data_IF_423704650109
#
_entry.id   IF_423704650109
#
_cell.length_a   1.000
_cell.length_b   1.000
_cell.length_c   1.000
_cell.angle_alpha   90.00
_cell.angle_beta   90.00
_cell.angle_gamma   90.00
#
_symmetry.space_group_name_H-M   'P 1'
#
loop_
_entity.id
_entity.type
_entity.pdbx_description
1 polymer ?
#
# COMPACT_ATOMS: atom_id res chain seq x y z
N UNK A 1 11.11 -7.92 -7.24
CA UNK A 1 10.63 -7.07 -6.16
C UNK A 1 9.62 -7.93 -5.27
N UNK A 2 8.23 -7.95 -5.55
CA UNK A 2 7.92 -9.27 -5.05
C UNK A 2 7.26 -10.57 -5.72
N UNK A 3 7.49 -11.60 -5.05
CA UNK A 3 7.25 -13.00 -5.88
C UNK A 3 6.65 -14.24 -4.65
N UNK A 4 5.21 -14.39 -5.59
CA UNK A 4 4.78 -15.08 -4.76
C UNK A 4 4.53 -16.58 -5.79
N UNK A 5 4.57 -17.89 -5.05
CA UNK A 5 4.71 -18.80 -6.01
C UNK A 5 4.35 -19.90 -5.44
N UNK A 6 3.05 -20.79 -5.78
CA UNK A 6 2.05 -21.18 -5.78
C UNK A 6 1.10 -20.58 -4.18
N UNK A 7 1.21 -20.14 -3.65
CA UNK A 7 0.76 -19.17 -2.79
C UNK A 7 -0.79 -19.58 -2.35
N UNK A 8 -1.43 -19.99 -1.60
CA UNK A 8 -2.62 -20.43 -1.09
C UNK A 8 -2.93 -19.93 0.47
N UNK A 9 -3.68 -19.32 0.80
CA UNK A 9 -4.48 -18.93 1.99
C UNK A 9 -5.88 -19.13 2.22
N UNK A 10 -5.85 -20.53 3.20
CA UNK A 10 -7.00 -20.26 4.33
C UNK A 10 -7.44 -20.29 5.64
N UNK A 11 -8.12 -19.59 5.60
CA UNK A 11 -8.82 -18.97 7.34
C UNK A 11 -9.32 -20.30 8.33
N UNK A 12 -9.68 -20.29 9.20
CA UNK A 12 -9.56 -21.41 10.24
C UNK A 12 -11.17 -21.77 10.24
N UNK A 13 -12.04 -21.06 9.50
CA UNK A 13 -13.82 -21.70 9.48
C UNK A 13 -13.58 -21.91 7.68
N UNK A 14 -12.34 -22.90 7.15
CA UNK A 14 -12.59 -22.98 6.23
C UNK A 14 -12.45 -22.37 4.99
N UNK A 15 -12.52 -21.00 4.65
CA UNK A 15 -12.89 -20.05 4.02
C UNK A 15 -11.25 -20.01 2.98
N UNK A 16 -11.70 -20.36 2.26
CA UNK A 16 -10.10 -20.04 1.35
C UNK A 16 -10.13 -18.66 0.73
N UNK A 17 -9.19 -17.73 1.14
CA UNK A 17 -9.03 -16.70 0.94
C UNK A 17 -8.51 -16.77 -0.43
N UNK A 18 -6.87 -17.47 -0.75
CA UNK A 18 -5.86 -17.68 -2.25
C UNK A 18 -6.09 -18.82 -2.35
N UNK A 19 -6.16 -18.97 -3.95
CA UNK A 19 -5.48 -20.36 -4.53
C UNK A 19 -4.86 -20.10 -5.03
N UNK A 20 -3.71 -20.88 -4.76
CA UNK A 20 -2.33 -21.42 -6.43
C UNK A 20 -1.77 -20.28 -6.97
N UNK A 21 -1.95 -18.77 -6.05
CA UNK A 21 -1.07 -17.47 -6.69
C UNK A 21 -0.02 -17.59 -6.65
N UNK A 22 0.43 -17.04 -7.92
CA UNK A 22 1.91 -16.81 -8.53
C UNK A 22 1.29 -15.38 -9.10
N UNK A 23 2.75 -14.45 -8.97
CA UNK A 23 2.43 -13.01 -9.34
C UNK A 23 4.26 -12.45 -8.83
N UNK A 24 4.57 -12.13 -9.97
CA UNK A 24 5.72 -11.58 -9.45
C UNK A 24 5.71 -9.68 -10.07
N UNK A 25 6.10 -9.04 -9.11
CA UNK A 25 6.25 -7.53 -9.56
C UNK A 25 7.54 -7.10 -9.31
N UNK A 26 8.05 -6.15 -10.78
CA UNK A 26 9.36 -5.81 -10.69
C UNK A 26 9.41 -4.75 -9.61
N UNK A 27 10.91 -4.46 -9.68
CA UNK A 27 11.24 -3.32 -8.67
C UNK A 27 10.74 -2.00 -9.57
N UNK A 28 9.90 -1.12 -8.98
CA UNK A 28 9.56 0.19 -9.46
C UNK A 28 8.33 -0.07 -10.24
N UNK A 29 7.68 -1.08 -10.55
CA UNK A 29 6.32 -1.31 -11.33
C UNK A 29 5.09 -0.04 -10.50
N UNK A 30 4.67 -0.09 -10.69
CA UNK A 30 2.96 0.22 -10.29
C UNK A 30 1.83 -0.55 -10.76
N UNK A 31 1.27 -1.03 -9.77
CA UNK A 31 0.61 -2.59 -10.22
C UNK A 31 -0.73 -2.22 -9.57
N UNK A 32 -1.99 -2.15 -9.88
CA UNK A 32 -3.35 -2.55 -9.70
C UNK A 32 -4.01 -3.63 -9.88
N UNK A 33 -3.97 -4.21 -8.18
CA UNK A 33 -4.68 -5.33 -8.13
C UNK A 33 -6.42 -5.02 -7.56
N UNK A 34 -7.41 -5.51 -8.61
CA UNK A 34 -8.42 -5.50 -8.90
C UNK A 34 -9.23 -6.82 -8.85
N UNK A 35 -10.44 -6.43 -8.44
CA UNK A 35 -11.26 -7.80 -8.09
C UNK A 35 -12.74 -6.98 -7.27
N UNK A 36 -13.84 -8.18 -7.16
CA UNK A 36 -14.86 -7.85 -6.34
C UNK A 36 -14.51 -8.57 -5.15
N UNK A 37 -15.45 -7.82 -4.46
CA UNK A 37 -15.35 -7.83 -2.56
C UNK A 37 -15.01 -8.91 -2.35
N UNK A 38 -14.13 -9.09 -1.74
CA UNK A 38 -14.38 -10.89 -1.02
C UNK A 38 -12.76 -11.64 -1.89
N UNK A 39 -12.73 -10.90 -3.31
CA UNK A 39 -11.80 -11.91 -4.22
C UNK A 39 -10.31 -12.40 -3.45
N UNK A 40 -10.31 -11.73 -2.72
CA UNK A 40 -8.95 -11.78 -1.99
C UNK A 40 -7.85 -11.04 -1.62
N UNK A 41 -8.02 -9.63 -2.39
CA UNK A 41 -7.04 -8.33 -2.34
C UNK A 41 -6.50 -7.74 -1.19
N UNK A 42 -7.31 -7.91 0.09
CA UNK A 42 -6.24 -7.43 1.20
C UNK A 42 -6.00 -8.67 1.97
N UNK A 43 -6.42 -9.79 2.03
CA UNK A 43 -5.89 -10.59 2.32
C UNK A 43 -4.37 -11.00 1.62
N UNK A 44 -4.61 -11.28 0.02
CA UNK A 44 -2.76 -11.03 -0.45
C UNK A 44 -1.97 -10.19 -0.17
N UNK A 45 -2.22 -8.60 0.13
CA UNK A 45 -1.60 -7.69 0.70
C UNK A 45 -1.10 -7.98 2.08
N UNK A 46 -1.86 -8.17 3.18
CA UNK A 46 -1.36 -8.67 4.50
C UNK A 46 -0.54 -9.83 4.47
N UNK A 47 -0.28 -10.62 3.55
CA UNK A 47 0.72 -11.64 3.36
C UNK A 47 1.66 -11.03 2.80
N UNK A 48 2.02 -9.76 2.72
CA UNK A 48 3.68 -9.02 1.84
C UNK A 48 4.35 -8.70 3.07
N UNK A 49 3.29 -8.23 3.93
CA UNK A 49 3.85 -6.99 5.06
C UNK A 49 3.53 -8.22 6.17
N UNK A 50 3.61 -9.16 6.24
CA UNK A 50 3.73 -10.31 7.14
C UNK A 50 2.54 -10.18 8.53
N UNK A 51 1.14 -9.41 7.94
CA UNK A 51 0.32 -9.43 9.14
C UNK A 51 -0.59 -11.09 8.98
N UNK A 52 -0.45 -11.62 7.74
CA UNK A 52 -1.15 -12.80 7.63
C UNK A 52 -0.39 -13.72 7.29
N UNK A 53 -0.60 -14.89 7.63
CA UNK A 53 1.19 -15.76 6.82
C UNK A 53 -0.05 -17.09 6.15
N UNK A 54 0.90 -17.35 4.62
CA UNK A 54 0.14 -18.23 3.91
C UNK A 54 0.46 -19.73 4.55
N UNK A 55 -0.36 -20.48 4.00
CA UNK A 55 -0.73 -21.80 4.64
C UNK A 55 0.43 -22.67 3.40
N UNK A 56 0.35 -22.30 1.84
CA UNK A 56 1.04 -23.08 1.14
C UNK A 56 1.70 -22.24 0.13
N UNK A 57 2.93 -22.45 0.00
CA UNK A 57 3.62 -21.91 -1.24
C UNK A 57 4.95 -20.93 -1.08
N UNK A 58 5.27 -20.03 -1.65
CA UNK A 58 6.11 -18.95 -1.13
C UNK A 58 5.93 -17.66 -1.39
N UNK A 59 6.87 -16.90 -0.55
CA UNK A 59 6.74 -14.93 -0.80
C UNK A 59 8.16 -14.92 -0.44
N UNK A 60 8.22 -14.15 -1.53
CA UNK A 60 9.58 -13.04 -1.52
C UNK A 60 9.63 -11.68 -1.06
N UNK A 61 9.88 -10.82 -0.56
CA UNK A 61 9.58 -9.25 -0.43
C UNK A 61 10.53 -8.43 -0.57
N UNK A 62 11.17 -8.10 -1.40
CA UNK A 62 12.93 -7.96 -1.85
C UNK A 62 13.27 -8.34 -1.13
N UNK A 63 14.23 -8.39 -0.32
CA UNK A 63 15.34 -9.21 0.02
C UNK A 63 14.98 -10.35 1.24
N UNK A 64 14.04 -10.33 1.74
CA UNK A 64 13.15 -10.94 2.85
C UNK A 64 12.45 -12.34 2.04
N UNK A 65 12.65 -13.65 2.52
CA UNK A 65 11.96 -14.95 2.02
C UNK A 65 11.02 -15.27 3.30
N UNK A 66 10.03 -14.56 3.12
CA UNK A 66 8.70 -14.53 4.45
C UNK A 66 8.17 -15.98 4.91
N UNK A 67 8.71 -17.21 4.09
CA UNK A 67 8.18 -18.23 4.52
C UNK A 67 9.51 -19.12 6.18
N UNK A 68 11.20 -18.02 5.67
CA UNK A 68 11.34 -18.27 6.40
C UNK A 68 12.22 -17.38 7.52
N UNK A 69 11.40 -15.89 7.48
CA UNK A 69 11.27 -14.94 8.14
C UNK A 69 10.85 -14.94 9.87
N UNK A 70 11.95 -14.64 10.74
CA UNK A 70 11.58 -15.24 12.27
C UNK A 70 10.68 -13.53 12.50
N UNK A 71 9.62 -13.64 13.95
CA UNK A 71 9.05 -13.01 14.53
C UNK A 71 10.06 -11.80 14.67
N UNK A 72 11.20 -11.49 15.12
CA UNK A 72 12.25 -10.73 15.54
C UNK A 72 12.57 -10.16 14.61
N UNK A 73 12.40 -10.82 13.11
CA UNK A 73 12.66 -9.97 11.42
C UNK A 73 11.94 -9.43 10.95
N UNK A 74 10.51 -9.30 11.39
CA UNK A 74 9.17 -8.99 11.29
C UNK A 74 9.64 -6.70 11.21
N UNK A 75 9.54 -6.74 12.26
CA UNK A 75 9.88 -4.96 12.00
C UNK A 75 10.86 -4.70 10.75
N UNK A 76 11.56 -5.52 10.44
CA UNK A 76 12.65 -4.49 9.40
C UNK A 76 12.06 -4.87 8.30
N UNK A 77 11.66 -6.18 7.88
CA UNK A 77 10.34 -5.97 6.55
C UNK A 77 9.36 -5.08 6.61
N UNK A 78 8.56 -4.72 7.33
CA UNK A 78 7.57 -3.43 8.09
C UNK A 78 8.58 -2.47 7.52
N UNK A 79 9.62 -1.91 7.67
CA UNK A 79 10.11 -0.61 7.48
C UNK A 79 10.34 -0.40 6.16
N UNK A 80 10.62 -1.72 5.35
CA UNK A 80 10.64 -1.68 3.29
C UNK A 80 9.59 -1.89 3.55
N UNK A 81 8.25 -1.83 3.44
CA UNK A 81 6.79 -1.66 3.16
C UNK A 81 6.30 -0.65 3.81
N UNK A 82 5.83 0.54 3.33
CA UNK A 82 4.80 1.17 3.24
C UNK A 82 3.68 0.87 3.02
N UNK A 83 2.46 1.08 4.28
CA UNK A 83 0.78 0.91 4.19
C UNK A 83 0.16 2.03 4.27
N UNK A 84 -0.50 1.59 3.01
CA UNK A 84 -1.43 2.96 3.46
C UNK A 84 -3.17 1.96 3.50
N UNK A 85 -3.96 2.36 4.63
CA UNK A 85 -4.94 1.69 4.59
C UNK A 85 -6.32 2.38 3.77
N UNK A 86 -7.82 2.15 3.94
CA UNK A 86 -8.67 2.70 3.42
C UNK A 86 -9.22 3.82 4.27
N UNK A 87 -9.28 3.07 5.61
CA UNK A 87 -9.65 4.30 6.80
C UNK A 87 -8.56 4.67 8.05
N UNK A 88 -7.71 5.33 6.79
CA UNK A 88 -5.95 6.13 7.40
C UNK A 88 -5.55 5.63 8.20
N UNK A 89 -6.15 5.21 9.44
CA UNK A 89 -5.34 4.65 10.83
C UNK A 89 -4.59 5.59 11.46
N UNK A 90 -5.50 6.91 11.78
CA UNK A 90 -4.31 8.01 12.14
C UNK A 90 -4.44 7.81 13.53
N UNK A 91 -3.06 8.17 14.72
CA UNK A 91 -3.27 8.77 15.47
C UNK A 91 -4.06 9.78 16.05
N UNK A 92 -5.40 9.37 16.48
CA UNK A 92 -6.10 11.03 17.04
C UNK A 92 -5.71 11.89 17.49
N UNK A 93 -4.97 11.64 18.62
CA UNK A 93 -4.11 12.26 19.72
C UNK A 93 -2.74 13.23 19.54
N UNK A 94 -2.51 13.00 17.71
CA UNK A 94 -1.17 13.43 17.23
C UNK A 94 -1.52 14.05 16.75
N UNK A 95 -0.88 15.80 16.11
CA UNK A 95 -0.98 16.19 15.46
C UNK A 95 -0.67 16.01 14.07
N UNK A 96 -0.68 16.05 12.59
CA UNK A 96 0.15 15.87 11.26
C UNK A 96 1.54 15.86 11.17
N UNK A 97 2.12 16.52 12.19
CA UNK A 97 3.91 16.43 11.89
C UNK A 97 3.99 14.98 12.71
N UNK A 98 3.12 14.86 14.36
CA UNK A 98 3.49 13.90 15.00
C UNK A 98 3.03 12.70 14.45
N UNK A 99 2.01 12.16 13.68
CA UNK A 99 1.87 11.23 12.73
C UNK A 99 2.85 10.17 12.11
N UNK A 100 3.60 11.62 11.80
CA UNK A 100 4.58 11.09 10.65
C UNK A 100 5.89 11.26 11.41
N UNK A 101 6.10 12.21 12.37
CA UNK A 101 6.87 11.93 12.91
C UNK A 101 7.61 10.48 13.75
N UNK A 102 6.39 10.02 14.28
CA UNK A 102 5.91 8.81 15.26
C UNK A 102 6.89 7.43 13.97
N UNK A 103 6.64 7.77 12.90
CA UNK A 103 7.08 6.23 11.94
C UNK A 103 8.57 6.18 11.91
N UNK A 104 9.06 7.52 12.06
CA UNK A 104 10.71 7.63 12.23
C UNK A 104 11.41 7.64 13.34
N UNK A 105 10.23 8.36 14.45
CA UNK A 105 10.98 8.06 15.96
C UNK A 105 11.21 6.44 16.55
N UNK A 106 9.79 5.31 16.07
CA UNK A 106 9.88 3.91 15.95
C UNK A 106 11.24 2.88 15.61
N UNK A 107 11.62 4.03 14.27
CA UNK A 107 13.19 3.20 13.66
C UNK A 107 14.27 3.79 14.25
N UNK A 108 14.27 4.75 14.79
CA UNK A 108 15.22 5.18 15.90
C UNK A 108 16.04 6.49 14.86
N UNK A 109 15.79 7.11 14.10
CA UNK A 109 16.17 8.23 13.77
C UNK A 109 16.75 9.32 14.40
N UNK A 110 16.97 10.08 14.11
CA UNK A 110 17.45 11.36 15.04
C UNK A 110 16.28 12.67 14.92
N UNK A 111 15.95 13.62 16.03
CA UNK A 111 15.35 14.65 15.70
C UNK A 111 15.68 15.48 14.68
N UNK A 112 17.23 15.52 13.93
CA UNK A 112 17.01 16.34 13.08
C UNK A 112 17.06 15.85 11.47
N UNK A 113 16.83 14.40 11.50
CA UNK A 113 16.63 13.58 10.50
C UNK A 113 14.84 13.64 10.47
N UNK A 114 14.30 13.79 11.34
CA UNK A 114 12.36 13.24 11.30
C UNK A 114 12.52 15.03 11.07
N UNK A 115 12.50 15.74 11.75
CA UNK A 115 12.60 17.48 11.41
C UNK A 115 12.74 17.61 9.84
N UNK A 116 13.72 17.22 9.29
CA UNK A 116 13.87 17.28 8.10
C UNK A 116 12.92 16.43 6.68
N UNK A 117 13.06 15.25 7.27
CA UNK A 117 12.12 14.32 6.49
C UNK A 117 10.25 14.42 6.75
N UNK A 118 9.92 15.00 8.01
CA UNK A 118 8.24 15.36 7.61
C UNK A 118 8.13 16.31 6.90
N UNK A 119 9.29 17.50 6.79
CA UNK A 119 8.86 18.96 5.83
C UNK A 119 8.83 18.06 4.66
N UNK A 120 9.99 17.81 4.04
CA UNK A 120 9.87 17.08 2.67
C UNK A 120 8.39 16.40 2.02
N UNK A 121 8.32 15.14 3.25
CA UNK A 121 6.81 14.67 2.85
C UNK A 121 5.74 15.22 2.83
N UNK A 122 5.73 16.26 3.68
CA UNK A 122 4.62 17.46 3.98
C UNK A 122 4.45 18.06 2.52
N UNK A 123 5.68 17.94 1.88
CA UNK A 123 5.54 19.26 0.57
C UNK A 123 5.01 18.43 -0.09
N UNK A 124 5.49 16.84 -0.38
CA UNK A 124 5.14 16.18 -1.51
C UNK A 124 3.78 15.68 -1.44
N UNK A 125 3.33 16.00 -0.17
CA UNK A 125 1.83 15.25 0.03
C UNK A 125 1.19 16.85 -0.27
N UNK A 126 1.52 17.83 -0.26
CA UNK A 126 1.04 19.32 -0.12
C UNK A 126 0.48 19.76 0.70
N UNK A 127 0.63 19.43 1.99
CA UNK A 127 -0.06 19.30 3.21
C UNK A 127 0.91 20.45 4.42
N UNK A 128 2.25 20.64 3.99
CA UNK A 128 3.09 21.44 4.91
C UNK A 128 2.55 22.32 6.01
N UNK A 129 1.16 23.31 4.88
CA UNK A 129 0.45 24.58 6.14
C UNK A 129 -0.12 23.98 7.22
N UNK A 130 -0.67 22.49 7.35
CA UNK A 130 -1.68 21.80 7.98
C UNK A 130 -0.54 20.88 8.92
N UNK A 131 0.75 21.44 9.12
CA UNK A 131 1.41 20.32 9.72
C UNK A 131 1.11 19.91 11.42
N UNK A 132 0.70 21.36 12.38
CA UNK A 132 0.01 21.45 13.26
C UNK A 132 -1.47 21.26 13.93
N UNK A 133 -2.42 20.77 12.38
CA UNK A 133 -3.79 20.48 12.84
C UNK A 133 -3.57 19.21 13.02
N UNK A 134 -4.90 18.43 14.10
CA UNK A 134 -5.57 17.44 14.26
C UNK A 134 -6.28 16.26 13.36
N UNK A 135 -5.94 15.15 13.30
CA UNK A 135 -7.02 14.61 12.25
C UNK A 135 -8.72 15.02 12.41
N UNK A 136 -8.83 15.05 13.27
CA UNK A 136 -10.65 15.89 12.99
C UNK A 136 -11.03 17.03 12.57
N UNK A 137 -9.49 17.89 12.26
CA UNK A 137 -9.61 19.10 11.92
C UNK A 137 -9.38 18.88 9.99
N UNK A 138 -9.15 18.15 9.42
CA UNK A 138 -9.00 17.51 8.28
C UNK A 138 -9.85 16.91 7.44
N UNK A 139 -10.20 16.90 6.18
CA UNK A 139 -10.60 16.39 5.62
C UNK A 139 -10.46 15.03 4.84
N UNK A 140 -11.34 14.26 4.64
CA UNK A 140 -10.85 12.78 4.37
C UNK A 140 -9.90 12.54 3.41
N UNK A 141 -9.91 13.42 2.27
CA UNK A 141 -8.31 13.35 1.35
C UNK A 141 -7.16 13.91 2.13
N UNK A 142 -7.52 14.99 3.35
CA UNK A 142 -6.43 15.43 3.67
C UNK A 142 -5.84 14.50 4.11
N UNK A 143 -6.56 13.74 5.57
CA UNK A 143 -6.31 12.54 6.35
C UNK A 143 -5.44 11.29 5.61
N UNK A 144 -5.65 11.09 4.43
CA UNK A 144 -5.41 10.04 3.86
C UNK A 144 -4.03 10.59 3.09
N UNK A 145 -4.10 11.74 2.57
CA UNK A 145 -2.30 12.54 2.39
C UNK A 145 -1.43 12.45 3.84
N UNK A 146 -2.46 12.77 4.94
CA UNK A 146 -1.34 12.44 6.06
C UNK A 146 -1.02 10.77 6.40
N UNK A 147 -1.81 9.41 6.18
CA UNK A 147 -1.90 8.31 5.85
C UNK A 147 -0.40 7.83 5.02
N UNK A 148 -0.24 8.53 3.68
CA UNK A 148 0.40 8.55 2.65
C UNK A 148 1.71 8.88 3.25
N UNK A 149 1.89 10.50 3.81
CA UNK A 149 2.85 10.80 4.01
C UNK A 149 4.02 9.90 5.57
N UNK A 150 3.03 9.63 6.53
CA UNK A 150 3.15 8.90 7.58
C UNK A 150 4.06 7.28 6.74
N UNK A 151 3.14 6.82 5.79
CA UNK A 151 3.79 5.34 5.27
C UNK A 151 5.36 5.44 4.09
N UNK A 152 4.94 6.50 3.71
CA UNK A 152 6.76 6.73 2.73
C UNK A 152 7.92 7.97 4.16
N UNK A 153 7.49 7.99 4.84
CA UNK A 153 8.28 8.78 5.99
C UNK A 153 9.77 8.04 5.70
N UNK A 154 9.73 6.57 6.18
CA UNK A 154 10.88 5.39 6.07
C UNK A 154 11.44 5.38 4.55
N UNK A 155 11.02 5.87 3.74
CA UNK A 155 11.79 5.67 2.24
C UNK A 155 11.75 4.09 2.06
N UNK A 156 10.46 3.79 2.25
CA UNK A 156 10.09 2.20 1.72
C UNK A 156 10.52 1.87 0.13
N UNK A 157 10.50 1.16 -0.03
CA UNK A 157 11.33 0.58 -1.41
C UNK A 157 9.44 0.02 -2.02
N UNK A 158 8.73 -0.30 -1.27
CA UNK A 158 7.27 -0.65 -1.42
C UNK A 158 6.46 -0.50 -1.16
N UNK A 159 5.42 -0.07 -1.46
CA UNK A 159 4.10 0.98 -0.91
C UNK A 159 2.94 0.13 -1.38
N UNK A 160 2.46 -0.51 -0.17
CA UNK A 160 1.09 -1.12 -0.71
C UNK A 160 -0.29 0.05 -0.15
N UNK A 161 -1.25 -0.20 -0.78
CA UNK A 161 -2.35 1.13 -1.02
C UNK A 161 -3.72 -0.31 -1.04
N UNK A 162 -4.24 -0.51 0.00
CA UNK A 162 -5.25 -0.56 0.16
C UNK A 162 -6.57 0.04 0.07
N UNK A 163 -7.14 0.06 -0.84
CA UNK A 163 -8.53 1.14 -1.39
C UNK A 163 -8.09 2.53 -0.89
N UNK A 164 -6.95 3.14 -1.36
CA UNK A 164 -6.65 4.45 -0.70
C UNK A 164 -7.67 5.37 -0.74
N UNK A 165 -8.74 5.16 -1.64
CA UNK A 165 -9.59 6.20 -2.71
C UNK A 165 -11.04 5.95 -2.44
N UNK A 166 -11.35 4.85 -1.69
CA UNK A 166 -12.59 4.46 -1.39
C UNK A 166 -13.71 5.07 -1.05
N UNK A 167 -13.19 5.63 0.22
CA UNK A 167 -14.03 6.73 0.85
C UNK A 167 -14.18 8.14 0.43
N UNK A 168 -13.69 8.43 -0.77
CA UNK A 168 -13.46 9.55 -1.39
C UNK A 168 -14.43 9.95 -2.95
N UNK A 169 -14.48 11.16 -2.54
CA UNK A 169 -15.16 11.91 -4.10
C UNK A 169 -14.15 11.54 -4.82
N UNK A 170 -15.14 12.10 -6.20
CA UNK A 170 -13.90 11.52 -7.53
C UNK A 170 -12.44 12.35 -7.55
N UNK A 171 -12.88 13.96 -7.36
CA UNK A 171 -11.83 14.79 -7.46
C UNK A 171 -10.84 14.22 -6.84
N UNK A 172 -11.13 14.24 -5.27
CA UNK A 172 -9.78 14.14 -4.05
C UNK A 172 -9.31 12.52 -4.44
N UNK A 173 -10.15 11.98 -5.15
CA UNK A 173 -9.40 10.36 -5.69
C UNK A 173 -8.39 10.78 -6.46
N UNK A 174 -8.58 11.33 -7.40
CA UNK A 174 -7.82 11.87 -8.69
C UNK A 174 -6.63 12.47 -8.10
N UNK A 175 -6.74 13.34 -6.84
CA UNK A 175 -5.63 13.90 -6.41
C UNK A 175 -5.08 13.18 -5.36
N UNK A 176 -5.33 12.21 -4.71
CA UNK A 176 -4.71 10.65 -3.84
C UNK A 176 -4.01 10.37 -5.01
N UNK A 177 -4.19 9.75 -6.42
CA UNK A 177 -3.52 9.24 -6.90
C UNK A 177 -2.78 9.98 -7.53
N UNK A 178 -2.61 11.54 -7.91
CA UNK A 178 -1.37 11.87 -8.32
C UNK A 178 -0.21 12.11 -7.45
N UNK A 179 -0.71 12.10 -6.20
CA UNK A 179 0.64 11.81 -5.09
C UNK A 179 1.05 10.56 -5.11
N UNK A 180 -0.20 9.51 -5.31
CA UNK A 180 1.35 8.13 -5.53
C UNK A 180 2.14 8.06 -6.84
N UNK A 181 1.44 8.58 -7.77
CA UNK A 181 1.91 8.64 -9.35
C UNK A 181 3.60 9.47 -8.80
N UNK A 182 3.51 10.59 -8.03
CA UNK A 182 4.74 11.25 -7.49
C UNK A 182 5.48 10.07 -7.08
N UNK A 183 5.16 9.46 -6.12
CA UNK A 183 5.91 8.31 -5.16
C UNK A 183 6.42 7.53 -5.72
N UNK A 184 5.97 6.57 -7.02
CA UNK A 184 6.38 5.91 -8.28
C UNK A 184 7.76 6.50 -9.12
N UNK A 185 6.97 7.55 -9.77
CA UNK A 185 8.17 8.35 -10.31
C UNK A 185 9.95 8.40 -9.44
N UNK A 186 9.76 8.26 -8.57
CA UNK A 186 11.21 8.54 -7.26
C UNK A 186 11.50 7.03 -7.12
N UNK A 187 11.14 5.74 -8.00
CA UNK A 187 11.20 4.57 -7.49
C UNK A 187 10.57 3.88 -6.46
N UNK A 188 9.58 4.21 -5.88
CA UNK A 188 8.74 3.19 -5.31
C UNK A 188 7.99 2.00 -5.87
N UNK A 189 8.12 1.10 -5.91
CA UNK A 189 7.09 -0.29 -6.03
C UNK A 189 5.82 0.06 -5.78
N UNK A 190 4.76 -0.10 -6.69
CA UNK A 190 3.49 0.47 -5.89
C UNK A 190 2.19 -0.60 -6.14
N UNK A 191 1.92 -1.08 -5.08
CA UNK A 191 0.71 -2.17 -5.26
C UNK A 191 -0.36 -1.55 -4.62
N UNK A 192 -1.48 -1.12 -5.36
CA UNK A 192 -2.41 -1.03 -5.15
C UNK A 192 -3.83 -1.47 -4.93
N UNK A 193 -4.73 -2.02 -4.29
CA UNK A 193 -5.83 -2.39 -4.26
C UNK A 193 -7.10 -1.42 -4.59
N UNK A 194 -8.24 -1.44 -5.70
CA UNK A 194 -9.09 -0.55 -6.22
C UNK A 194 -9.84 -1.04 -6.74
N UNK A 195 -11.41 -0.86 -6.89
CA UNK A 195 -12.51 -1.32 -7.35
C UNK A 195 -12.50 0.30 -8.28
N UNK A 196 -11.94 1.18 -8.12
CA UNK A 196 -12.35 2.51 -9.05
C UNK A 196 -11.87 2.49 -10.67
N UNK A 197 -12.65 1.94 -11.50
CA UNK A 197 -12.09 1.75 -12.97
C UNK A 197 -11.78 3.19 -13.70
N UNK A 198 -12.02 4.05 -13.39
CA UNK A 198 -11.79 5.39 -14.07
C UNK A 198 -10.58 5.40 -13.47
N UNK A 199 -9.94 5.73 -12.45
CA UNK A 199 -8.60 5.58 -12.31
C UNK A 199 -7.82 4.65 -12.62
N UNK A 200 -8.06 3.42 -13.23
CA UNK A 200 -7.45 2.37 -13.23
C UNK A 200 -6.96 2.77 -15.21
N UNK A 201 -8.45 3.19 -15.67
CA UNK A 201 -8.37 3.68 -17.04
C UNK A 201 -7.65 4.75 -17.64
N UNK A 202 -7.71 5.72 -16.65
CA UNK A 202 -6.85 6.88 -16.68
C UNK A 202 -5.20 6.92 -16.48
N UNK A 203 -4.91 6.04 -15.53
CA UNK A 203 -3.51 5.99 -15.55
C UNK A 203 -3.12 4.73 -16.33
N UNK A 204 -3.54 3.53 -16.33
CA UNK A 204 -2.98 2.67 -17.78
C UNK A 204 -1.92 1.58 -16.96
N UNK A 205 -1.59 1.89 -15.90
CA UNK A 205 -0.51 0.41 -15.08
C UNK A 205 -1.12 -0.74 -15.27
N UNK A 206 -0.36 -1.44 -14.89
CA UNK A 206 -0.39 -3.08 -14.84
C UNK A 206 -1.39 -3.30 -14.46
N UNK A 207 -2.32 -4.28 -15.23
CA UNK A 207 -4.01 -4.26 -14.03
C UNK A 207 -3.58 -5.96 -13.88
N UNK A 208 -3.64 -6.06 -12.51
CA UNK A 208 -4.04 -7.97 -11.95
C UNK A 208 -5.46 -8.56 -11.69
N UNK A 209 -5.97 -9.27 -12.08
CA UNK A 209 -7.31 -8.94 -11.68
C UNK A 209 -7.52 -10.63 -10.86
N UNK A 210 -8.34 -10.54 -9.50
CA UNK A 210 -8.34 -11.56 -8.73
C UNK A 210 -9.63 -12.23 -8.45
N UNK A 211 -10.32 -12.91 -8.93
CA UNK A 211 -11.23 -13.31 -8.71
C UNK A 211 -11.62 -14.83 -7.71
N UNK A 212 -12.00 -15.19 -7.10
CA UNK A 212 -12.23 -16.10 -5.99
C UNK A 212 -11.28 -16.76 -5.48
N UNK A 213 -10.25 -16.23 -5.30
CA UNK A 213 -8.96 -16.41 -4.66
C UNK A 213 -7.84 -16.87 -5.55
N UNK A 214 -8.10 -16.38 -7.11
CA UNK A 214 -7.18 -16.64 -8.05
C UNK A 214 -6.70 -15.29 -8.85
N UNK A 215 -5.45 -15.54 -9.66
CA UNK A 215 -5.41 -14.53 -10.77
C UNK A 215 -6.09 -15.45 -11.73
N UNK A 216 -6.93 -14.47 -12.70
CA UNK A 216 -7.51 -14.30 -14.08
C UNK A 216 -7.08 -13.74 -14.76
N UNK A 217 -6.31 -12.44 -14.66
CA UNK A 217 -5.94 -11.50 -15.37
C UNK A 217 -4.44 -11.20 -15.39
N UNK A 218 -3.83 -10.76 -16.16
CA UNK A 218 -2.29 -9.85 -15.42
C UNK A 218 -2.30 -9.70 -16.61
N UNK A 219 -2.68 -8.06 -17.18
CA UNK A 219 -2.08 -7.25 -17.98
C UNK A 219 -1.33 -6.39 -17.50
N UNK A 220 0.10 -6.02 -18.55
CA UNK A 220 1.16 -5.05 -18.24
C UNK A 220 0.83 -3.73 -18.55
N UNK A 221 -0.18 -3.24 -19.75
CA UNK A 221 -0.98 -2.06 -19.89
C UNK A 221 -2.15 -2.23 -20.07
N UNK A 222 -3.05 -2.56 -18.88
CA UNK A 222 -4.31 -2.94 -18.70
C UNK A 222 -5.49 -1.61 -18.33
N UNK A 223 -6.65 -2.06 -18.59
CA UNK A 223 -7.79 -0.94 -18.76
C UNK A 223 -8.79 -2.05 -17.64
N UNK A 224 -9.52 -1.19 -16.52
CA UNK A 224 -10.39 -1.77 -15.56
C UNK A 224 -11.54 -3.13 -16.64
N UNK A 225 -11.81 -3.10 -17.94
CA UNK A 225 -12.51 -3.57 -18.08
C UNK A 225 -11.80 -4.26 -19.58
N UNK A 226 -11.64 -5.35 -20.00
CA UNK A 226 -11.61 -5.88 -21.21
C UNK A 226 -12.75 -5.58 -22.17
N UNK A 227 -12.44 -4.99 -23.56
CA UNK A 227 -13.34 -5.06 -24.18
C UNK A 227 -13.61 -6.32 -24.96
N UNK A 228 -14.76 -7.18 -25.02
CA UNK A 228 -14.99 -7.88 -25.16
C UNK A 228 -15.22 -7.97 -27.17
#
# INVERSE_FOLDING_TARGET
>A
MIQLQRVSKQYDKGTIALRDINLFIDKGEFVYLIGPSGSGKSTLMKLLYREEMQNRGTIRVGDFNLNKLKERQVPHLRRTVGVVFQDFKLLPKLNVYENIAYALEVTGESGRTIKARVKEVLELVGLAHKAKSYPNQLSGGEQQRVAIARAIANRPAILIADEPTGNLDPETAMGIHRVLESIHRRGTTILMGTHNDTLVDHFQHRVVVLEGGRIVRDDRKGDYHESH
#
